data_IF_996201731229
#
_entry.id   IF_996201731229
#
_cell.length_a   1.000
_cell.length_b   1.000
_cell.length_c   1.000
_cell.angle_alpha   90.00
_cell.angle_beta   90.00
_cell.angle_gamma   90.00
#
_symmetry.space_group_name_H-M   'P 1'
#
loop_
_entity.id
_entity.type
_entity.pdbx_description
1 polymer ?
#
# COMPACT_ATOMS: atom_id res chain seq x y z
N UNK A 1 -139.30 50.62 11.21
CA UNK A 1 -138.52 49.10 11.60
C UNK A 1 -138.24 48.78 9.87
N UNK A 2 -138.87 48.91 9.19
CA UNK A 2 -138.38 48.79 7.97
C UNK A 2 -137.26 48.90 7.23
N UNK A 3 -137.02 50.53 7.45
CA UNK A 3 -135.96 51.17 7.28
C UNK A 3 -134.41 50.46 8.06
N UNK A 4 -134.61 50.45 8.70
CA UNK A 4 -133.63 50.34 10.18
C UNK A 4 -132.96 48.54 9.45
N UNK A 5 -134.03 47.50 9.12
CA UNK A 5 -133.96 46.13 8.72
C UNK A 5 -132.82 46.14 7.47
N UNK A 6 -133.37 47.36 6.32
CA UNK A 6 -132.62 47.50 5.11
C UNK A 6 -131.64 48.33 4.91
N UNK A 7 -131.23 48.90 5.87
CA UNK A 7 -129.77 49.70 6.11
C UNK A 7 -128.97 48.27 6.43
N UNK A 8 -129.70 47.58 7.57
CA UNK A 8 -128.23 46.38 8.64
C UNK A 8 -128.16 45.47 7.01
N UNK A 9 -128.99 45.39 6.52
CA UNK A 9 -129.15 44.53 5.31
C UNK A 9 -127.95 45.02 3.89
N UNK A 10 -127.93 46.17 3.98
CA UNK A 10 -126.93 46.83 3.17
C UNK A 10 -125.46 46.95 3.77
N UNK A 11 -125.32 46.56 4.91
CA UNK A 11 -124.57 47.03 5.50
C UNK A 11 -123.72 45.71 5.53
N UNK A 12 -124.58 44.56 6.14
CA UNK A 12 -124.36 43.34 5.47
C UNK A 12 -123.95 42.99 4.22
N UNK A 13 -124.27 43.15 3.26
CA UNK A 13 -124.02 43.31 2.20
C UNK A 13 -122.80 43.88 1.77
N UNK A 14 -122.38 44.49 2.41
CA UNK A 14 -120.98 45.59 2.05
C UNK A 14 -119.94 45.03 2.58
N UNK A 15 -120.24 44.41 4.10
CA UNK A 15 -119.04 43.53 5.01
C UNK A 15 -118.98 42.52 4.15
N UNK A 16 -120.19 41.54 3.76
CA UNK A 16 -119.46 40.37 2.63
C UNK A 16 -118.79 40.89 1.50
N UNK A 17 -119.22 41.67 0.92
CA UNK A 17 -118.43 42.28 -0.64
C UNK A 17 -116.74 42.33 0.34
N UNK A 18 -116.62 43.27 0.79
CA UNK A 18 -115.45 43.52 2.02
C UNK A 18 -114.58 42.31 2.39
N UNK A 19 -115.09 41.19 2.71
CA UNK A 19 -114.67 40.00 3.01
C UNK A 19 -114.45 39.01 2.05
N UNK A 20 -115.26 39.32 1.06
CA UNK A 20 -114.67 38.10 0.09
C UNK A 20 -113.44 38.67 -0.95
N UNK A 21 -113.08 40.34 -0.98
CA UNK A 21 -111.95 41.27 -1.30
C UNK A 21 -110.92 40.75 -0.64
N UNK A 22 -111.12 40.73 0.83
CA UNK A 22 -109.85 40.40 1.57
C UNK A 22 -109.68 39.03 1.62
N UNK A 23 -110.62 37.89 0.98
CA UNK A 23 -110.40 36.42 1.24
C UNK A 23 -109.53 36.17 -0.24
N UNK A 24 -110.15 37.21 -1.38
CA UNK A 24 -109.32 37.40 -2.55
C UNK A 24 -108.29 37.75 -2.31
N UNK A 25 -107.41 38.49 -2.10
CA UNK A 25 -106.14 38.90 -1.52
C UNK A 25 -105.30 38.08 -0.81
N UNK A 26 -105.71 37.52 0.09
CA UNK A 26 -105.24 36.90 1.21
C UNK A 26 -104.95 35.56 0.35
N UNK A 27 -105.89 34.81 -0.65
CA UNK A 27 -105.43 33.66 -1.43
C UNK A 27 -104.79 34.24 -2.40
N UNK A 28 -104.36 35.78 -3.06
CA UNK A 28 -103.51 35.72 -4.08
C UNK A 28 -101.73 35.85 -3.53
N UNK A 29 -101.47 37.15 -2.09
CA UNK A 29 -100.63 36.70 -1.36
C UNK A 29 -100.05 35.15 -1.18
N UNK A 30 -100.75 33.87 -0.46
CA UNK A 30 -100.60 32.77 -0.07
C UNK A 30 -100.46 32.09 -1.35
N UNK A 31 -100.84 32.34 -2.73
CA UNK A 31 -100.19 31.85 -4.15
C UNK A 31 -98.91 32.87 -4.36
N UNK A 32 -98.76 33.59 -4.56
CA UNK A 32 -97.52 34.69 -4.74
C UNK A 32 -96.39 33.72 -3.61
N UNK A 33 -96.99 33.72 -1.54
CA UNK A 33 -95.73 33.23 -1.26
C UNK A 33 -95.62 31.47 -1.52
N UNK A 34 -96.60 31.36 -2.20
CA UNK A 34 -95.87 29.57 -2.36
C UNK A 34 -95.44 30.03 -3.76
N UNK A 35 -95.62 30.67 -4.76
CA UNK A 35 -94.81 30.60 -5.91
C UNK A 35 -92.99 31.32 -5.76
N UNK A 36 -93.07 31.96 -4.58
CA UNK A 36 -91.54 32.23 -3.54
C UNK A 36 -91.05 30.82 -2.84
N UNK A 37 -90.16 30.33 -3.84
CA UNK A 37 -89.42 28.98 -3.21
C UNK A 37 -88.81 29.15 -1.68
N UNK A 38 -88.89 30.01 -0.67
CA UNK A 38 -88.46 30.36 0.02
C UNK A 38 -88.30 29.12 1.04
N UNK A 39 -88.71 28.01 1.01
CA UNK A 39 -88.40 26.29 2.10
C UNK A 39 -87.01 25.68 0.75
N UNK A 40 -87.07 25.93 -0.22
CA UNK A 40 -86.09 25.65 -0.98
C UNK A 40 -84.76 26.49 -0.98
N UNK A 41 -85.06 28.17 -0.99
CA UNK A 41 -83.85 28.59 -0.91
C UNK A 41 -83.41 28.57 0.20
N UNK A 42 -83.94 28.23 1.69
CA UNK A 42 -83.52 27.99 3.18
C UNK A 42 -82.77 26.70 2.92
N UNK A 43 -82.91 26.06 2.11
CA UNK A 43 -82.59 24.09 2.66
C UNK A 43 -80.87 24.88 1.91
N UNK A 44 -80.86 25.38 0.40
CA UNK A 44 -80.18 25.84 -0.16
C UNK A 44 -78.88 26.62 0.53
N UNK A 45 -79.43 27.47 1.19
CA UNK A 45 -78.31 28.17 1.97
C UNK A 45 -77.68 27.13 3.28
N UNK A 46 -78.61 26.51 3.94
CA UNK A 46 -78.21 25.87 4.77
C UNK A 46 -76.97 24.70 4.24
N UNK A 47 -77.51 24.10 2.89
CA UNK A 47 -76.40 23.12 2.57
C UNK A 47 -74.79 23.47 1.95
N UNK A 48 -75.36 25.03 1.17
CA UNK A 48 -74.17 25.80 1.31
C UNK A 48 -73.80 26.63 2.49
N UNK A 49 -74.35 26.74 3.55
CA UNK A 49 -73.55 26.63 4.46
C UNK A 49 -72.72 25.85 5.59
N UNK A 50 -73.22 24.47 5.23
CA UNK A 50 -72.72 23.06 5.83
C UNK A 50 -71.83 23.28 4.85
N UNK A 51 -71.49 23.29 3.41
CA UNK A 51 -70.33 23.27 2.69
C UNK A 51 -69.21 24.59 2.89
N UNK A 52 -69.26 25.16 3.22
CA UNK A 52 -68.84 26.26 3.56
C UNK A 52 -67.90 26.17 5.03
N UNK A 53 -68.39 25.01 5.96
CA UNK A 53 -67.75 24.51 7.08
C UNK A 53 -66.88 23.54 6.70
N UNK A 54 -67.87 22.81 6.33
CA UNK A 54 -66.52 21.55 5.52
C UNK A 54 -65.21 22.05 5.01
N UNK A 55 -65.08 22.92 4.14
CA UNK A 55 -64.52 23.79 3.24
C UNK A 55 -63.18 24.74 3.69
N UNK A 56 -64.07 25.62 5.11
CA UNK A 56 -63.07 25.43 6.31
C UNK A 56 -62.06 24.94 7.27
N UNK A 57 -63.14 23.91 7.54
CA UNK A 57 -62.15 22.50 8.26
C UNK A 57 -61.13 21.87 7.67
N UNK A 58 -61.50 21.95 6.26
CA UNK A 58 -60.44 20.96 5.32
C UNK A 58 -59.42 21.90 5.27
N UNK A 59 -59.83 23.43 4.85
CA UNK A 59 -58.06 24.53 4.89
C UNK A 59 -57.93 24.65 6.14
N UNK A 60 -58.49 24.51 6.95
CA UNK A 60 -57.44 24.93 8.56
C UNK A 60 -56.57 23.82 8.82
N UNK A 61 -57.26 22.23 8.23
CA UNK A 61 -56.23 20.99 8.58
C UNK A 61 -55.04 20.99 7.67
N UNK A 62 -55.44 21.58 6.31
CA UNK A 62 -54.17 21.56 5.11
C UNK A 62 -53.15 22.49 5.52
N UNK A 63 -54.15 23.80 6.27
CA UNK A 63 -52.68 24.86 6.70
C UNK A 63 -51.83 24.65 7.70
N UNK A 64 -52.46 23.74 8.69
CA UNK A 64 -51.94 23.03 9.92
C UNK A 64 -50.56 21.92 9.36
N UNK A 65 -50.77 21.42 8.50
CA UNK A 65 -49.87 20.19 7.36
C UNK A 65 -49.01 21.44 6.92
N UNK A 66 -49.08 22.04 5.86
CA UNK A 66 -48.16 23.29 5.75
C UNK A 66 -47.42 23.72 6.32
N UNK A 67 -47.58 24.14 7.50
CA UNK A 67 -47.09 24.86 8.29
C UNK A 67 -46.12 23.85 8.85
N UNK A 68 -46.54 22.43 9.40
CA UNK A 68 -45.37 21.62 9.92
C UNK A 68 -44.23 21.52 8.76
N UNK A 69 -44.22 21.02 7.81
CA UNK A 69 -43.71 21.09 6.27
C UNK A 69 -42.81 21.87 6.43
N UNK A 70 -42.90 23.70 6.26
CA UNK A 70 -42.42 24.29 6.26
C UNK A 70 -40.98 24.26 7.44
N UNK A 71 -42.05 23.59 8.71
CA UNK A 71 -40.72 24.17 10.36
C UNK A 71 -40.00 22.78 9.77
N UNK A 72 -40.05 21.76 9.37
CA UNK A 72 -39.14 20.81 8.94
C UNK A 72 -37.59 20.95 7.90
N UNK A 73 -38.61 21.41 6.61
CA UNK A 73 -37.61 22.19 5.80
C UNK A 73 -36.93 23.05 6.08
N UNK A 74 -37.46 23.91 7.05
CA UNK A 74 -36.64 25.39 7.65
C UNK A 74 -35.92 24.02 8.32
N UNK A 75 -35.72 23.94 9.35
CA UNK A 75 -35.03 22.92 10.25
C UNK A 75 -33.79 22.02 9.49
N UNK A 76 -34.51 21.41 8.52
CA UNK A 76 -33.32 20.90 7.81
C UNK A 76 -32.70 21.29 6.83
N UNK A 77 -32.83 22.27 6.47
CA UNK A 77 -32.34 23.77 5.63
C UNK A 77 -30.96 24.37 6.92
N UNK A 78 -31.16 24.40 7.84
CA UNK A 78 -30.44 24.62 9.04
C UNK A 78 -29.49 23.63 9.10
N UNK A 79 -29.37 22.19 9.27
CA UNK A 79 -28.67 21.35 9.89
C UNK A 79 -27.73 21.55 8.16
N UNK A 80 -28.68 21.10 7.43
CA UNK A 80 -27.28 21.17 6.19
C UNK A 80 -26.16 22.44 6.11
N UNK A 81 -26.53 23.58 6.86
CA UNK A 81 -25.38 24.68 7.12
C UNK A 81 -24.80 24.45 8.02
N UNK A 82 -24.78 23.23 9.03
CA UNK A 82 -23.71 23.40 9.91
C UNK A 82 -22.38 23.03 9.24
N UNK A 83 -21.36 23.33 9.95
CA UNK A 83 -19.71 22.75 9.15
C UNK A 83 -19.12 21.36 9.10
N UNK A 84 -20.76 20.82 9.73
CA UNK A 84 -20.13 19.30 9.44
C UNK A 84 -20.63 18.85 8.12
N UNK A 85 -21.93 19.30 7.51
CA UNK A 85 -22.38 19.43 6.13
C UNK A 85 -22.06 19.99 5.08
N UNK A 86 -22.24 21.28 6.01
CA UNK A 86 -21.63 22.60 4.56
C UNK A 86 -20.63 21.95 3.51
N UNK A 87 -19.64 21.54 4.05
CA UNK A 87 -18.67 21.44 2.97
C UNK A 87 -18.54 19.52 2.46
N UNK A 88 -19.46 18.82 3.04
CA UNK A 88 -19.55 17.53 2.64
C UNK A 88 -18.96 16.99 1.45
N UNK A 89 -19.08 17.76 0.65
CA UNK A 89 -19.00 17.38 -0.79
C UNK A 89 -17.49 17.85 -0.95
N UNK A 90 -16.94 19.09 -0.57
CA UNK A 90 -15.64 19.08 -0.80
C UNK A 90 -14.51 18.13 0.14
N UNK A 91 -14.90 17.96 1.41
CA UNK A 91 -14.37 16.89 2.05
C UNK A 91 -13.94 15.28 1.75
N UNK A 92 -15.40 15.40 0.52
CA UNK A 92 -15.46 14.29 0.46
C UNK A 92 -14.57 13.59 -0.72
N UNK A 93 -14.55 15.31 -1.64
CA UNK A 93 -13.32 14.96 -2.61
C UNK A 93 -12.14 14.84 -2.52
N UNK A 94 -11.93 15.26 -1.42
CA UNK A 94 -10.26 15.67 -0.95
C UNK A 94 -9.76 14.50 -0.37
N UNK A 95 -10.71 13.80 0.08
CA UNK A 95 -10.41 12.29 1.32
C UNK A 95 -10.42 11.57 -0.05
N UNK A 96 -11.13 11.32 -0.60
CA UNK A 96 -10.96 10.52 -2.42
C UNK A 96 -9.77 10.55 -3.11
N UNK A 97 -9.27 11.63 -3.17
CA UNK A 97 -8.24 12.37 -4.31
C UNK A 97 -6.92 11.92 -3.09
N UNK A 98 -7.10 11.96 -1.87
CA UNK A 98 -6.11 11.32 -0.76
C UNK A 98 -5.89 10.08 -1.24
N UNK A 99 -7.13 9.29 -1.07
CA UNK A 99 -7.41 7.56 -0.82
C UNK A 99 -6.77 7.26 -2.41
N UNK A 100 -7.66 7.80 -3.48
CA UNK A 100 -6.90 6.96 -4.93
C UNK A 100 -5.21 7.30 -5.08
N UNK A 101 -4.97 8.48 -4.74
CA UNK A 101 -3.40 8.67 -5.13
C UNK A 101 -2.50 7.91 -3.89
N UNK A 102 -3.09 7.47 -2.91
CA UNK A 102 -2.34 6.48 -1.58
C UNK A 102 -2.25 5.09 -2.39
N UNK A 103 -3.30 4.97 -3.02
CA UNK A 103 -3.71 3.66 -3.58
C UNK A 103 -2.79 3.19 -4.78
N UNK A 104 -3.20 4.29 -5.91
CA UNK A 104 -2.08 4.25 -6.64
C UNK A 104 -0.58 3.88 -6.43
N UNK A 105 0.03 4.96 -5.12
CA UNK A 105 1.37 5.09 -4.76
C UNK A 105 1.76 3.46 -4.13
N UNK A 106 0.80 3.10 -3.37
CA UNK A 106 1.06 1.76 -3.07
C UNK A 106 1.19 0.87 -4.31
N UNK A 107 0.75 0.94 -5.61
CA UNK A 107 0.71 -0.40 -6.40
C UNK A 107 1.92 0.06 -7.34
N UNK A 108 2.60 0.69 -7.22
CA UNK A 108 3.60 1.73 -7.88
C UNK A 108 4.61 1.18 -7.17
N UNK A 109 4.86 1.13 -5.97
CA UNK A 109 5.60 0.93 -4.78
C UNK A 109 6.14 -0.90 -5.02
N UNK A 110 4.61 -1.60 -4.80
CA UNK A 110 4.75 -3.48 -5.21
C UNK A 110 5.53 -3.25 -6.83
N UNK A 111 5.25 -2.44 -7.63
CA UNK A 111 6.05 -2.84 -8.50
C UNK A 111 7.57 -2.57 -8.35
N UNK A 112 7.76 -1.72 -8.29
CA UNK A 112 9.56 -0.86 -7.59
C UNK A 112 10.23 -2.23 -7.00
N UNK A 113 9.15 -2.90 -5.69
CA UNK A 113 9.87 -3.96 -4.86
C UNK A 113 9.94 -4.78 -5.52
N UNK A 114 8.88 -5.45 -7.08
CA UNK A 114 9.01 -6.70 -7.26
C UNK A 114 10.38 -6.62 -8.27
N UNK A 115 10.02 -5.52 -9.42
CA UNK A 115 11.49 -4.90 -9.90
C UNK A 115 12.61 -5.04 -9.42
N UNK A 116 13.31 -4.63 -7.89
CA UNK A 116 14.06 -4.25 -7.44
C UNK A 116 14.48 -6.09 -7.26
N UNK A 117 13.59 -6.80 -6.40
CA UNK A 117 13.98 -8.00 -5.92
C UNK A 117 14.56 -9.27 -6.92
N UNK A 118 13.70 -8.78 -8.29
CA UNK A 118 14.17 -9.40 -9.50
C UNK A 118 15.33 -9.12 -9.83
N UNK A 119 16.09 -8.07 -10.23
CA UNK A 119 17.21 -7.81 -10.33
C UNK A 119 18.09 -7.84 -9.45
N UNK A 120 18.13 -7.79 -8.40
CA UNK A 120 18.61 -8.38 -6.97
C UNK A 120 19.18 -9.85 -7.15
N UNK A 121 18.02 -10.75 -7.32
CA UNK A 121 17.82 -12.35 -7.86
C UNK A 121 18.87 -12.71 -8.77
N UNK A 122 18.50 -11.98 -9.66
CA UNK A 122 19.52 -11.84 -11.13
C UNK A 122 20.86 -11.83 -11.36
N UNK A 123 21.05 -10.77 -10.19
CA UNK A 123 22.74 -10.53 -9.89
C UNK A 123 23.43 -11.39 -9.49
N UNK A 124 22.37 -12.09 -8.03
CA UNK A 124 23.07 -12.96 -7.30
C UNK A 124 23.07 -14.11 -7.88
N UNK A 125 22.16 -14.46 -8.69
CA UNK A 125 22.21 -16.06 -9.66
C UNK A 125 23.34 -15.97 -10.68
N UNK A 126 23.59 -14.74 -11.37
CA UNK A 126 24.69 -14.46 -12.41
C UNK A 126 25.98 -14.65 -11.54
N UNK A 127 26.03 -13.88 -10.37
CA UNK A 127 27.66 -14.15 -9.37
C UNK A 127 27.83 -15.62 -8.89
N UNK A 128 26.94 -15.94 -8.72
CA UNK A 128 26.86 -17.78 -8.07
C UNK A 128 27.28 -18.59 -8.97
N UNK A 129 26.84 -17.88 -10.35
CA UNK A 129 27.65 -18.91 -11.54
C UNK A 129 28.74 -18.35 -11.63
N UNK A 130 29.18 -17.16 -11.94
CA UNK A 130 30.34 -16.85 -11.58
C UNK A 130 31.89 -17.49 -10.44
N UNK A 131 31.08 -17.48 -9.52
CA UNK A 131 31.59 -17.99 -8.63
C UNK A 131 32.24 -19.44 -8.77
N UNK A 132 30.79 -20.20 -8.67
CA UNK A 132 30.70 -21.59 -9.30
C UNK A 132 31.43 -22.37 -10.21
N UNK A 133 31.78 -21.18 -11.54
CA UNK A 133 32.63 -21.69 -12.53
C UNK A 133 34.50 -21.13 -12.16
N UNK A 134 34.56 -20.63 -10.91
CA UNK A 134 36.18 -19.83 -10.79
C UNK A 134 36.39 -21.27 -9.81
N UNK A 135 35.34 -21.96 -9.07
CA UNK A 135 35.56 -22.73 -7.65
C UNK A 135 36.03 -23.83 -8.60
N UNK A 136 35.35 -23.94 -9.47
CA UNK A 136 35.64 -25.38 -10.63
C UNK A 136 36.99 -25.25 -10.75
N UNK A 137 37.40 -24.47 -11.83
CA UNK A 137 38.44 -23.80 -12.48
C UNK A 137 39.74 -24.21 -12.06
N UNK A 138 39.59 -23.35 -10.46
CA UNK A 138 40.81 -23.82 -9.27
C UNK A 138 40.95 -25.13 -8.61
N UNK A 139 39.53 -25.35 -8.47
CA UNK A 139 39.60 -26.73 -7.64
C UNK A 139 40.24 -27.83 -8.86
N UNK A 140 40.18 -27.85 -10.18
CA UNK A 140 40.26 -28.81 -11.10
C UNK A 140 42.57 -28.58 -11.03
N UNK A 141 42.50 -27.35 -10.77
CA UNK A 141 43.90 -26.93 -11.11
C UNK A 141 44.66 -26.93 -9.69
N UNK A 142 44.13 -27.55 -8.29
CA UNK A 142 44.67 -27.31 -7.53
C UNK A 142 44.61 -28.87 -6.87
N UNK A 143 43.59 -29.46 -6.91
CA UNK A 143 43.76 -31.03 -6.45
C UNK A 143 43.79 -31.33 -7.36
N UNK A 144 44.60 -32.68 -6.98
CA UNK A 144 45.15 -33.68 -8.52
C UNK A 144 44.49 -35.04 -8.20
N UNK A 145 43.30 -35.33 -7.02
CA UNK A 145 42.85 -36.57 -6.82
C UNK A 145 41.33 -36.65 -8.40
N UNK A 146 40.89 -38.22 -8.32
CA UNK A 146 39.98 -38.39 -9.09
C UNK A 146 38.95 -37.13 -9.00
N UNK A 147 37.84 -36.67 -10.50
CA UNK A 147 37.67 -36.15 -11.06
C UNK A 147 36.61 -36.40 -10.50
N UNK A 148 35.75 -37.25 -9.97
CA UNK A 148 34.30 -37.14 -9.20
C UNK A 148 34.17 -35.81 -8.24
N UNK A 149 32.88 -35.77 -8.82
CA UNK A 149 31.56 -34.79 -8.06
C UNK A 149 31.70 -35.39 -6.76
N UNK A 150 32.26 -34.63 -5.50
CA UNK A 150 32.76 -35.30 -4.83
C UNK A 150 31.89 -34.24 -3.55
N UNK A 151 31.20 -35.54 -2.45
CA UNK A 151 30.02 -34.44 -1.92
C UNK A 151 30.77 -34.06 -0.72
N UNK A 152 30.84 -33.16 -0.20
CA UNK A 152 32.02 -32.09 0.81
C UNK A 152 31.16 -33.02 2.27
N UNK A 153 29.77 -33.28 2.22
CA UNK A 153 29.47 -33.16 3.68
C UNK A 153 29.97 -34.38 4.41
N UNK A 154 30.72 -34.46 4.91
CA UNK A 154 31.14 -35.82 6.25
C UNK A 154 31.88 -36.66 5.18
N UNK A 155 32.58 -36.50 3.80
CA UNK A 155 32.93 -37.04 3.01
C UNK A 155 34.95 -36.53 3.17
N UNK A 156 34.89 -35.33 3.69
CA UNK A 156 36.52 -34.57 2.91
C UNK A 156 37.58 -35.10 4.37
N UNK A 157 38.44 -34.92 3.97
CA UNK A 157 39.31 -34.99 4.38
C UNK A 157 39.99 -33.53 5.44
N UNK A 158 41.25 -33.43 6.29
CA UNK A 158 40.92 -32.16 6.88
C UNK A 158 41.71 -31.44 5.75
N UNK A 159 42.77 -31.95 5.03
CA UNK A 159 43.34 -31.57 3.62
C UNK A 159 42.60 -30.76 2.83
N UNK A 160 41.20 -31.77 2.57
CA UNK A 160 39.95 -31.02 1.41
C UNK A 160 39.62 -29.71 1.87
N UNK A 161 39.22 -29.85 3.27
CA UNK A 161 38.56 -28.93 4.08
C UNK A 161 39.55 -27.70 3.99
N UNK A 162 40.69 -27.91 4.12
CA UNK A 162 41.48 -26.67 4.31
C UNK A 162 42.04 -25.95 2.87
N UNK A 163 41.96 -26.57 1.53
CA UNK A 163 42.17 -26.69 0.40
C UNK A 163 40.87 -26.10 -0.33
N UNK A 164 39.76 -26.54 -0.04
CA UNK A 164 38.26 -25.88 -0.44
C UNK A 164 38.15 -24.82 0.26
N UNK A 165 38.34 -24.27 1.26
CA UNK A 165 37.92 -22.99 2.13
C UNK A 165 38.81 -21.84 1.66
N UNK A 166 40.31 -22.30 0.67
CA UNK A 166 41.21 -21.52 0.27
C UNK A 166 40.39 -20.93 -1.01
N UNK A 167 40.10 -21.98 -1.86
CA UNK A 167 39.95 -21.59 -3.05
C UNK A 167 38.24 -21.00 -2.94
N UNK A 168 37.47 -21.39 -2.16
CA UNK A 168 36.32 -20.79 -2.15
C UNK A 168 36.68 -19.12 -1.80
N UNK A 169 37.63 -18.58 -0.79
CA UNK A 169 38.13 -17.48 -0.53
C UNK A 169 38.21 -16.76 -1.58
N UNK A 170 39.31 -17.54 -2.18
CA UNK A 170 39.61 -16.80 -3.63
C UNK A 170 38.85 -16.54 -4.47
N UNK A 171 37.71 -17.46 -5.02
CA UNK A 171 36.87 -17.06 -5.90
C UNK A 171 35.79 -16.24 -5.23
N UNK A 172 35.71 -15.84 -4.10
CA UNK A 172 34.86 -14.65 -3.47
C UNK A 172 35.63 -12.99 -3.82
N UNK A 173 36.79 -13.14 -3.66
CA UNK A 173 37.81 -12.23 -3.42
C UNK A 173 37.90 -12.17 -5.15
N UNK A 174 37.45 -13.09 -5.84
CA UNK A 174 37.61 -12.85 -7.24
C UNK A 174 36.80 -11.79 -7.87
N UNK A 175 35.24 -12.62 -7.17
CA UNK A 175 34.02 -11.69 -8.21
C UNK A 175 33.66 -10.86 -7.30
N UNK A 176 33.73 -10.32 -6.17
CA UNK A 176 33.16 -9.30 -5.31
C UNK A 176 34.50 -8.29 -4.69
N UNK A 177 35.72 -8.72 -4.90
CA UNK A 177 36.69 -7.60 -4.50
C UNK A 177 37.57 -6.87 -5.24
N UNK A 178 36.73 -6.26 -6.69
CA UNK A 178 37.36 -5.73 -7.67
C UNK A 178 37.94 -4.59 -6.89
N UNK A 179 37.45 -3.78 -5.87
CA UNK A 179 38.39 -2.48 -5.32
C UNK A 179 39.55 -2.42 -4.20
N UNK A 180 39.13 -3.66 -3.61
CA UNK A 180 39.95 -4.24 -2.14
C UNK A 180 40.27 -5.14 -2.42
N UNK A 181 41.80 -5.23 -2.80
CA UNK A 181 42.38 -5.98 -3.10
C UNK A 181 43.72 -6.67 -2.35
N UNK A 182 43.49 -6.64 -0.52
CA UNK A 182 43.73 -7.37 0.29
C UNK A 182 43.65 -8.83 0.77
N UNK A 183 43.92 -9.64 0.71
CA UNK A 183 43.97 -10.90 0.96
C UNK A 183 45.11 -12.10 1.79
N UNK A 184 44.78 -11.85 3.31
CA UNK A 184 45.69 -12.56 4.23
C UNK A 184 45.37 -13.97 4.84
N UNK A 185 46.16 -14.63 4.00
CA UNK A 185 46.52 -16.71 4.40
C UNK A 185 47.19 -16.46 5.42
N UNK A 186 46.62 -17.37 6.24
CA UNK A 186 47.43 -17.55 7.60
C UNK A 186 47.08 -19.08 7.09
N UNK A 187 48.77 -19.49 7.80
CA UNK A 187 49.00 -21.02 7.68
C UNK A 187 48.41 -21.90 6.74
N UNK A 188 48.32 -21.57 5.23
CA UNK A 188 47.62 -22.32 3.80
C UNK A 188 48.26 -23.69 4.05
N UNK A 189 49.26 -24.39 4.12
CA UNK A 189 49.70 -25.43 3.85
C UNK A 189 49.38 -26.48 5.23
N UNK A 190 48.18 -26.30 6.02
CA UNK A 190 48.08 -26.79 7.06
C UNK A 190 47.12 -27.93 6.54
N UNK A 191 48.11 -29.02 7.08
CA UNK A 191 47.14 -30.56 6.47
C UNK A 191 47.36 -30.83 4.86
N UNK A 192 48.51 -30.01 4.57
CA UNK A 192 48.13 -30.87 2.94
C UNK A 192 49.27 -31.63 2.72
N UNK A 193 49.47 -32.46 1.92
CA UNK A 193 50.56 -33.18 1.23
C UNK A 193 51.35 -32.36 0.14
N UNK A 194 52.66 -32.64 -0.08
CA UNK A 194 53.26 -31.80 -0.95
C UNK A 194 53.01 -31.75 -2.30
N UNK A 195 52.44 -32.67 -3.14
CA UNK A 195 52.04 -32.17 -4.16
C UNK A 195 50.18 -31.06 -4.62
N UNK A 196 49.35 -30.83 -3.59
CA UNK A 196 48.85 -30.27 -3.18
C UNK A 196 49.37 -28.37 -2.49
N UNK A 197 50.22 -28.93 -2.01
CA UNK A 197 51.50 -27.73 -1.70
C UNK A 197 52.11 -26.70 -3.10
N UNK A 198 52.55 -27.28 -3.64
CA UNK A 198 53.37 -27.62 -5.29
C UNK A 198 51.86 -26.32 -6.07
N UNK A 199 50.55 -27.53 -6.02
CA UNK A 199 49.49 -26.62 -6.74
C UNK A 199 48.95 -25.65 -6.27
N UNK A 200 48.83 -25.59 -4.84
CA UNK A 200 48.81 -24.20 -4.06
C UNK A 200 49.24 -23.38 -4.53
N UNK A 201 50.70 -23.03 -5.07
CA UNK A 201 51.59 -22.27 -4.57
C UNK A 201 51.04 -21.83 -5.97
N UNK A 202 51.76 -22.44 -6.93
CA UNK A 202 50.92 -22.17 -8.40
C UNK A 202 49.69 -21.72 -9.08
N UNK A 203 48.55 -21.56 -7.78
CA UNK A 203 47.69 -21.02 -8.01
C UNK A 203 47.46 -19.82 -7.29
N UNK A 204 48.41 -19.12 -6.68
CA UNK A 204 48.79 -17.96 -6.10
C UNK A 204 49.55 -16.98 -6.80
N UNK A 205 50.69 -17.79 -7.58
CA UNK A 205 51.17 -17.40 -8.54
C UNK A 205 50.39 -16.89 -9.83
N UNK A 206 49.61 -17.23 -9.70
CA UNK A 206 48.51 -17.29 -11.41
C UNK A 206 47.80 -15.96 -10.89
N UNK A 207 47.31 -16.27 -9.60
CA UNK A 207 46.51 -15.15 -8.71
C UNK A 207 47.11 -13.43 -9.09
N UNK A 208 48.66 -13.99 -8.37
CA UNK A 208 49.14 -12.55 -8.54
C UNK A 208 49.50 -12.27 -9.65
N UNK A 209 49.87 -12.35 -11.06
CA UNK A 209 49.76 -12.30 -12.37
C UNK A 209 49.29 -11.74 -12.68
N UNK A 210 47.75 -12.52 -13.16
CA UNK A 210 46.53 -11.89 -12.61
C UNK A 210 46.07 -10.24 -12.43
N UNK A 211 46.74 -10.54 -11.25
CA UNK A 211 46.09 -9.23 -10.62
C UNK A 211 47.22 -8.30 -10.55
N UNK A 212 48.34 -8.40 -11.03
CA UNK A 212 49.91 -7.22 -10.95
C UNK A 212 49.00 -6.27 -11.91
N UNK A 213 48.31 -6.31 -12.64
CA UNK A 213 47.92 -5.29 -13.24
C UNK A 213 46.76 -4.07 -12.61
N UNK A 214 46.00 -4.75 -11.43
CA UNK A 214 45.32 -3.66 -11.14
C UNK A 214 45.87 -3.23 -9.23
N UNK A 215 45.87 -1.89 -9.54
CA UNK A 215 46.78 -0.83 -8.37
C UNK A 215 46.88 -1.19 -7.13
N UNK A 216 45.66 -2.39 -6.98
CA UNK A 216 45.53 -2.19 -5.35
C UNK A 216 45.32 -3.57 -4.35
N UNK A 217 45.87 -4.61 -5.44
CA UNK A 217 45.85 -6.17 -5.20
C UNK A 217 47.42 -5.86 -3.73
N UNK A 218 47.34 -6.59 -2.62
CA UNK A 218 48.21 -7.05 -2.16
C UNK A 218 47.41 -8.39 -1.31
N UNK A 219 48.69 -9.49 -1.22
CA UNK A 219 48.42 -10.81 -0.75
C UNK A 219 49.42 -10.96 0.54
N UNK A 220 49.06 -11.40 1.34
CA UNK A 220 49.58 -11.25 2.97
C UNK A 220 49.72 -13.19 2.81
N UNK A 221 51.14 -13.55 3.52
CA UNK A 221 51.14 -15.24 3.18
C UNK A 221 51.77 -15.33 4.96
N UNK A 222 51.01 -15.82 5.58
CA UNK A 222 51.73 -16.67 6.77
C UNK A 222 52.26 -17.90 6.88
N UNK A 223 53.49 -18.03 7.06
CA UNK A 223 53.53 -19.94 6.67
C UNK A 223 54.91 -19.99 8.09
N UNK A 224 55.00 -21.16 8.46
CA UNK A 224 56.13 -22.13 8.60
C UNK A 224 56.48 -22.49 7.80
N UNK A 225 56.09 -22.75 6.53
CA UNK A 225 56.63 -23.91 5.43
C UNK A 225 57.71 -23.00 4.61
N UNK A 226 59.17 -23.62 4.61
CA UNK A 226 60.51 -22.62 4.36
C UNK A 226 59.79 -23.45 2.19
N UNK A 227 59.61 -24.49 2.29
CA UNK A 227 59.65 -25.44 0.78
C UNK A 227 58.72 -24.41 0.10
N UNK A 228 57.68 -24.16 0.69
CA UNK A 228 56.46 -23.24 0.18
C UNK A 228 56.63 -21.83 0.14
N UNK A 229 57.42 -21.47 0.45
CA UNK A 229 57.99 -19.80 0.89
C UNK A 229 58.98 -19.85 -0.33
N UNK A 230 60.42 -20.96 -0.69
CA UNK A 230 60.56 -21.23 -1.79
C UNK A 230 60.30 -21.31 -3.48
N UNK A 231 58.95 -22.22 -2.96
CA UNK A 231 58.22 -22.30 -4.47
C UNK A 231 57.37 -21.03 -4.51
N UNK A 232 56.79 -20.28 -3.98
CA UNK A 232 56.33 -19.40 -4.14
C UNK A 232 57.53 -18.08 -4.67
N UNK A 233 58.50 -17.74 -4.19
CA UNK A 233 59.94 -17.14 -4.33
C UNK A 233 60.92 -17.91 -6.30
N UNK A 234 60.33 -18.70 -6.60
CA UNK A 234 61.03 -18.81 -7.84
C UNK A 234 59.70 -18.19 -8.55
N UNK A 235 58.72 -17.77 -8.49
CA UNK A 235 58.09 -16.51 -9.17
C UNK A 235 58.42 -15.36 -9.53
N UNK A 236 58.86 -14.66 -10.10
CA UNK A 236 59.33 -13.24 -10.58
C UNK A 236 59.01 -12.02 -9.61
N UNK A 237 57.72 -12.38 -8.97
CA UNK A 237 56.61 -11.42 -8.22
C UNK A 237 56.76 -11.31 -7.00
N UNK A 238 57.95 -12.36 -6.20
CA UNK A 238 58.06 -11.68 -4.72
C UNK A 238 59.23 -11.72 -4.49
N UNK A 239 60.03 -11.13 -4.38
CA UNK A 239 61.57 -10.62 -3.95
C UNK A 239 61.90 -10.45 -2.32
N UNK A 240 61.17 -10.24 -1.41
CA UNK A 240 61.72 -10.51 -0.07
C UNK A 240 60.57 -10.99 0.62
N UNK A 241 61.15 -11.89 1.80
CA UNK A 241 60.04 -11.96 3.13
C UNK A 241 60.09 -11.31 4.40
N UNK A 242 59.68 -11.36 4.88
CA UNK A 242 59.58 -11.19 6.78
C UNK A 242 59.34 -12.10 7.41
N UNK A 243 60.53 -12.42 8.40
CA UNK A 243 60.88 -13.34 8.85
C UNK A 243 60.67 -13.10 11.05
N UNK A 244 59.69 -13.76 11.54
CA UNK A 244 59.71 -13.45 12.69
C UNK A 244 60.31 -14.35 13.72
N UNK A 245 60.87 -13.83 14.71
CA UNK A 245 61.61 -14.68 15.24
C UNK A 245 61.29 -14.17 16.97
N UNK A 246 61.91 -15.19 18.04
CA UNK A 246 61.92 -14.50 18.93
C UNK A 246 63.60 -14.24 19.37
N UNK A 247 63.95 -12.82 20.26
CA UNK A 247 65.01 -12.45 20.35
C UNK A 247 65.50 -13.31 21.81
N UNK A 248 66.69 -12.44 22.09
CA UNK A 248 67.48 -13.03 23.53
C UNK A 248 66.05 -13.01 24.95
N UNK A 249 66.24 -11.65 24.46
CA UNK A 249 64.66 -11.27 25.59
C UNK A 249 63.08 -11.70 25.84
N UNK A 250 63.06 -13.02 24.73
CA UNK A 250 61.98 -13.25 24.08
C UNK A 250 61.09 -12.34 23.51
N UNK A 251 61.23 -11.59 22.86
CA UNK A 251 60.58 -10.74 22.59
C UNK A 251 60.26 -10.53 20.80
N UNK A 252 59.12 -10.48 20.43
CA UNK A 252 59.25 -10.71 18.54
C UNK A 252 60.31 -9.69 17.85
N UNK A 253 60.86 -10.17 16.95
CA UNK A 253 61.67 -9.37 16.28
C UNK A 253 61.34 -9.72 14.77
N UNK A 254 61.02 -8.68 14.29
CA UNK A 254 60.89 -9.08 12.56
C UNK A 254 62.42 -8.74 11.68
N UNK A 255 62.28 -9.54 11.16
CA UNK A 255 63.55 -9.40 10.00
C UNK A 255 63.15 -9.32 8.17
N UNK A 256 63.98 -8.86 7.60
CA UNK A 256 63.59 -8.62 5.80
C UNK A 256 65.05 -9.23 5.67
N UNK A 257 64.23 -10.27 5.01
CA UNK A 257 65.36 -11.59 4.31
C UNK A 257 64.90 -11.64 3.03
N UNK A 258 66.21 -11.71 1.67
CA UNK A 258 65.31 -11.97 0.22
C UNK A 258 65.63 -13.56 0.13
N UNK A 259 64.73 -13.78 -0.92
CA UNK A 259 64.36 -14.73 -1.48
C UNK A 259 65.59 -15.77 -2.07
N UNK A 260 66.49 -15.20 -2.40
CA UNK A 260 67.49 -15.68 -2.34
C UNK A 260 68.74 -16.04 -1.54
N UNK A 261 68.55 -15.70 -0.64
CA UNK A 261 69.29 -16.18 0.63
C UNK A 261 68.52 -17.79 1.43
N UNK A 262 67.48 -18.12 0.65
CA UNK A 262 66.95 -19.90 0.42
C UNK A 262 67.46 -20.42 0.11
N UNK A 263 67.62 -19.91 -1.27
CA UNK A 263 68.07 -20.99 -2.36
C UNK A 263 69.76 -21.32 -2.20
N UNK A 264 70.31 -20.67 -0.73
CA UNK A 264 71.90 -20.80 -0.85
C UNK A 264 72.31 -21.95 0.30
N UNK A 265 71.02 -22.61 0.41
CA UNK A 265 70.97 -23.78 1.55
C UNK A 265 70.77 -25.42 1.19
N UNK A 266 70.51 -25.46 0.36
CA UNK A 266 70.17 -27.04 -1.03
C UNK A 266 71.55 -27.01 -2.02
N UNK A 267 72.42 -26.94 -1.31
CA UNK A 267 73.82 -27.58 -2.39
C UNK A 267 74.49 -28.70 -0.87
#
# INVERSE_FOLDING_TARGET
VQERWLQDNLTLRKRLEELVEVTSRREALLKDMGSMQVMQLRQERRDVERKMEDLKKNRSVAQGRQNGFEEEIMHCRKELREEQYSKADERYRDKMIVMRTTDLVNKDLDLYYKALDQTIMKFHSMKMDEINKIIRDLWRSTYRGQDTALDMRGRCSAGQKVLASLIIRLALAETFCLNCGILALDEPTTNLDRENIESLAHALVEIIKSRSRQRNFQLLVITHDEDFVELLGRSSYVEHFYRIRKNQDHNSEITKCSIASLSSHVH
#
